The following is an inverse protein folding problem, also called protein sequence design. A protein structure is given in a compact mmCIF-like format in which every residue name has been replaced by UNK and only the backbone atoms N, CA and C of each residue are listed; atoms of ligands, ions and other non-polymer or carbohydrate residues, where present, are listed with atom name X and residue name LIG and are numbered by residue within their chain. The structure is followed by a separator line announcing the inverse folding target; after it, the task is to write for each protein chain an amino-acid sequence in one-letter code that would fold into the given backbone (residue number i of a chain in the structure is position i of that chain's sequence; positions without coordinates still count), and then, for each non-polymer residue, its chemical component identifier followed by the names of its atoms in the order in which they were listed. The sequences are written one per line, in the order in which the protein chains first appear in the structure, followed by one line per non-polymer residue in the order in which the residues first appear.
data_IF_345421403582
#
_entry.id   IF_345421403582
#
_cell.length_a   1.000
_cell.length_b   1.000
_cell.length_c   1.000
_cell.angle_alpha   90.00
_cell.angle_beta   90.00
_cell.angle_gamma   90.00
#
_symmetry.space_group_name_H-M   'P 1'
#
loop_
_entity.id
_entity.type
_entity.pdbx_description
1 polymer ?
#
# COMPACT_ATOMS: atom_id res chain seq x y z
N UNK A 1 3.27 8.31 17.70
CA UNK A 1 2.77 8.42 16.19
C UNK A 1 2.12 7.61 15.32
N UNK A 2 1.84 6.45 15.56
CA UNK A 2 1.51 5.38 14.94
C UNK A 2 -0.46 5.47 15.19
N UNK A 3 -1.02 6.07 16.47
CA UNK A 3 -2.13 6.30 17.16
C UNK A 3 -2.64 7.74 16.49
N UNK A 4 -1.63 8.72 16.49
CA UNK A 4 -1.62 9.98 15.55
C UNK A 4 -2.31 9.99 14.37
N UNK A 5 -1.13 9.57 13.31
CA UNK A 5 -1.32 9.51 12.36
C UNK A 5 -3.03 8.88 11.63
N UNK A 6 -3.37 7.68 12.40
CA UNK A 6 -4.43 7.30 12.26
C UNK A 6 -5.89 7.76 12.55
N UNK A 7 -5.78 8.65 14.05
CA UNK A 7 -6.76 10.30 14.51
C UNK A 7 -6.76 10.82 13.72
N UNK A 8 -6.56 11.15 12.45
CA UNK A 8 -6.77 12.02 11.34
C UNK A 8 -7.74 11.51 10.08
N UNK A 9 -8.92 12.71 10.00
CA UNK A 9 -9.68 12.15 8.92
C UNK A 9 -9.57 11.85 7.36
N UNK A 10 -8.16 12.73 7.48
CA UNK A 10 -7.62 12.51 5.79
C UNK A 10 -7.45 11.20 5.39
N UNK A 11 -6.52 10.68 6.80
CA UNK A 11 -6.57 9.39 6.44
C UNK A 11 -7.40 8.23 6.39
N UNK A 12 -8.33 8.33 7.29
CA UNK A 12 -9.69 7.51 7.14
C UNK A 12 -10.65 7.87 5.66
N UNK A 13 -10.30 8.95 5.15
CA UNK A 13 -10.80 9.28 4.18
C UNK A 13 -10.48 8.51 2.94
N UNK A 14 -8.92 8.41 2.58
CA UNK A 14 -7.92 7.78 1.74
C UNK A 14 -8.45 6.18 1.28
N UNK A 15 -8.73 5.59 2.99
CA UNK A 15 -8.93 4.35 3.19
C UNK A 15 -10.50 4.10 2.50
N UNK A 16 -11.77 4.54 3.10
CA UNK A 16 -13.00 5.02 2.47
C UNK A 16 -13.07 4.87 0.96
N UNK A 17 -12.24 5.83 0.82
CA UNK A 17 -12.41 5.98 -1.15
C UNK A 17 -11.98 4.99 -1.99
N UNK A 18 -11.17 3.62 -1.09
CA UNK A 18 -10.67 2.39 -1.32
C UNK A 18 -12.35 1.98 -2.00
N UNK A 19 -12.51 1.83 -2.71
CA UNK A 19 -13.80 1.26 -3.03
C UNK A 19 -13.86 -0.33 -3.41
N UNK A 20 -13.07 -0.75 -3.62
CA UNK A 20 -12.42 -2.45 -3.60
C UNK A 20 -12.39 -2.48 -2.10
N UNK A 21 -11.48 -2.11 -1.64
CA UNK A 21 -11.74 -2.48 -0.03
C UNK A 21 -13.06 -2.32 0.91
N UNK A 22 -13.61 -1.34 0.71
CA UNK A 22 -14.65 -0.47 1.41
C UNK A 22 -15.89 -1.82 1.41
N UNK A 23 -15.84 -1.55 -0.40
CA UNK A 23 -17.27 -2.16 -1.16
C UNK A 23 -17.02 -3.91 -0.69
N UNK A 24 -15.81 -4.39 -0.93
CA UNK A 24 -16.14 -5.88 -0.62
C UNK A 24 -16.33 -5.76 0.86
N UNK A 25 -15.73 -5.81 2.13
CA UNK A 25 -15.92 -5.74 3.32
C UNK A 25 -17.35 -5.46 3.33
N UNK A 26 -18.20 -3.87 2.85
CA UNK A 26 -19.52 -4.42 2.75
C UNK A 26 -20.80 -5.52 2.43
N UNK A 27 -20.03 -5.78 1.12
CA UNK A 27 -20.66 -7.31 0.30
C UNK A 27 -20.43 -8.39 1.52
N UNK A 28 -19.18 -9.04 1.60
CA UNK A 28 -18.76 -9.64 3.05
C UNK A 28 -20.03 -9.44 3.97
N UNK A 29 -20.19 -8.38 4.43
CA UNK A 29 -21.04 -8.30 5.80
C UNK A 29 -22.53 -8.55 5.10
N UNK A 30 -22.91 -8.08 3.98
CA UNK A 30 -24.45 -7.98 3.71
C UNK A 30 -24.67 -8.90 3.08
N UNK A 31 -24.01 -9.49 2.42
CA UNK A 31 -24.15 -11.59 2.05
C UNK A 31 -24.53 -12.47 2.68
N UNK A 32 -23.92 -12.43 3.75
CA UNK A 32 -23.43 -13.63 4.90
C UNK A 32 -23.92 -12.72 6.25
N UNK A 33 -25.14 -11.73 5.84
CA UNK A 33 -26.03 -11.55 7.20
C UNK A 33 -26.69 -12.68 7.97
N UNK A 34 -26.93 -13.83 7.46
CA UNK A 34 -27.17 -14.96 8.38
C UNK A 34 -25.79 -15.14 9.55
N UNK A 35 -24.79 -15.03 9.44
CA UNK A 35 -23.74 -14.25 10.57
C UNK A 35 -24.22 -13.26 11.39
N UNK A 36 -24.15 -12.56 10.96
CA UNK A 36 -24.56 -11.46 11.84
C UNK A 36 -26.11 -10.88 12.62
N UNK A 37 -27.44 -11.19 12.12
CA UNK A 37 -28.75 -10.70 12.74
C UNK A 37 -28.56 -11.66 14.12
N UNK A 38 -28.76 -10.69 14.89
CA UNK A 38 -28.74 -11.10 16.42
C UNK A 38 -27.90 -11.42 17.22
N UNK A 39 -26.67 -10.99 16.43
CA UNK A 39 -24.77 -11.65 17.22
C UNK A 39 -24.56 -10.56 17.99
N UNK A 40 -23.89 -10.68 18.88
CA UNK A 40 -22.76 -9.64 19.28
C UNK A 40 -21.37 -9.64 17.96
N UNK A 41 -20.97 -8.24 17.49
CA UNK A 41 -20.46 -8.27 17.14
C UNK A 41 -18.82 -7.14 17.48
N UNK A 42 -18.00 -7.59 17.84
CA UNK A 42 -16.30 -6.66 17.87
C UNK A 42 -15.75 -6.20 16.62
N UNK A 43 -15.35 -5.02 16.55
CA UNK A 43 -14.67 -4.47 15.14
C UNK A 43 -13.89 -3.67 15.88
N UNK A 44 -12.18 -4.61 15.11
CA UNK A 44 -11.20 -3.75 16.37
C UNK A 44 -10.55 -2.89 15.32
N UNK A 45 -10.18 -2.04 16.21
CA UNK A 45 -9.29 -0.96 15.29
C UNK A 45 -10.45 -0.45 14.55
N UNK A 46 -11.92 0.06 15.32
CA UNK A 46 -12.85 0.84 14.03
C UNK A 46 -13.07 1.68 13.56
N UNK A 47 -11.40 2.52 13.68
CA UNK A 47 -11.45 3.98 12.73
C UNK A 47 -12.41 4.76 13.30
N UNK A 48 -13.09 4.87 11.75
CA UNK A 48 -14.68 6.01 11.63
C UNK A 48 -15.39 5.14 12.27
N UNK A 49 -15.46 4.12 12.77
CA UNK A 49 -16.79 2.85 12.98
C UNK A 49 -17.43 2.34 12.06
N UNK A 50 -16.83 2.47 10.21
CA UNK A 50 -17.46 2.12 9.02
C UNK A 50 -18.15 0.88 8.92
N UNK A 51 -16.99 -0.35 9.38
CA UNK A 51 -17.47 -1.83 9.63
C UNK A 51 -18.44 -1.81 10.99
N UNK A 52 -18.19 -1.28 12.15
CA UNK A 52 -19.60 -0.85 12.77
C UNK A 52 -21.09 -0.78 12.42
N UNK A 53 -21.34 -0.16 11.62
CA UNK A 53 -22.07 0.68 10.90
C UNK A 53 -22.89 -0.92 9.79
N UNK A 54 -21.92 -1.03 9.29
CA UNK A 54 -22.27 -2.20 8.23
C UNK A 54 -22.54 -3.49 9.11
N UNK A 55 -21.89 -3.92 10.44
CA UNK A 55 -22.34 -4.68 11.05
C UNK A 55 -23.81 -4.63 11.60
N UNK A 56 -24.33 -3.46 12.31
CA UNK A 56 -25.39 -2.89 12.55
C UNK A 56 -26.59 -3.12 11.14
N UNK A 57 -26.17 -2.81 9.99
CA UNK A 57 -27.38 -2.82 9.37
C UNK A 57 -27.58 -4.23 8.68
N UNK A 58 -26.66 -4.99 9.30
CA UNK A 58 -26.88 -6.56 8.63
C UNK A 58 -27.58 -6.93 9.84
N UNK A 59 -27.90 -6.23 11.05
CA UNK A 59 -28.71 -7.16 11.85
C UNK A 59 -28.18 -7.28 13.03
N UNK A 60 -27.04 -6.98 13.38
CA UNK A 60 -26.19 -7.21 14.76
C UNK A 60 -27.00 -7.05 15.48
N UNK A 61 -27.41 -7.71 17.05
CA UNK A 61 -27.85 -7.13 17.97
C UNK A 61 -27.04 -6.11 18.97
N UNK A 62 -25.57 -6.22 18.86
CA UNK A 62 -24.70 -5.32 19.65
C UNK A 62 -23.27 -5.40 18.57
N UNK A 63 -22.83 -4.17 18.55
CA UNK A 63 -21.64 -4.14 17.83
C UNK A 63 -20.78 -3.14 19.21
N UNK A 64 -19.16 -3.89 19.55
CA UNK A 64 -18.20 -3.09 20.36
C UNK A 64 -17.56 -2.65 19.14
N UNK A 65 -17.48 -1.17 19.18
CA UNK A 65 -16.37 -0.37 18.32
C UNK A 65 -15.35 0.10 19.14
N UNK A 66 -14.37 -0.65 18.90
CA UNK A 66 -12.53 -0.60 19.90
C UNK A 66 -11.73 -0.10 19.05
N UNK A 67 -11.33 1.61 19.15
CA UNK A 67 -10.75 2.63 19.09
C UNK A 67 -9.54 2.67 19.99
N UNK A 68 -8.44 3.23 19.35
CA UNK A 68 -7.40 3.18 20.38
C UNK A 68 -6.70 4.47 20.34
N UNK A 69 -7.08 5.15 18.71
CA UNK A 69 -7.06 7.05 18.30
C UNK A 69 -7.81 7.75 19.13
N UNK A 70 -7.87 8.82 18.93
CA UNK A 70 -8.45 9.98 18.88
C UNK A 70 -9.83 9.88 17.63
N UNK A 71 -9.40 9.27 16.83
CA UNK A 71 -10.91 8.37 15.80
C UNK A 71 -11.90 8.37 16.67
N UNK A 72 -11.79 7.43 17.98
CA UNK A 72 -12.70 7.21 18.73
C UNK A 72 -14.00 8.50 19.04
N UNK A 73 -13.46 9.31 18.76
CA UNK A 73 -14.39 10.80 19.17
C UNK A 73 -15.55 10.99 17.71
N UNK A 74 -14.83 10.80 16.59
CA UNK A 74 -15.40 10.76 15.40
C UNK A 74 -16.61 9.51 14.91
N UNK A 75 -15.56 8.50 15.31
CA UNK A 75 -16.89 7.63 15.43
C UNK A 75 -18.19 7.78 16.15
N UNK A 76 -18.01 8.18 17.16
CA UNK A 76 -19.28 8.68 17.76
C UNK A 76 -19.85 9.17 17.00
N UNK A 77 -19.50 10.38 16.64
CA UNK A 77 -20.31 11.67 16.53
C UNK A 77 -21.01 11.03 14.68
N UNK A 78 -20.09 10.08 14.03
CA UNK A 78 -20.91 9.32 12.90
C UNK A 78 -22.20 8.28 13.30
N UNK A 79 -21.69 7.60 14.44
CA UNK A 79 -22.94 6.72 14.75
C UNK A 79 -23.95 7.45 15.79
N UNK A 80 -23.95 8.43 16.32
CA UNK A 80 -25.32 9.72 16.93
C UNK A 80 -25.57 10.29 15.30
N UNK A 81 -25.05 10.23 14.55
CA UNK A 81 -25.69 10.94 13.13
C UNK A 81 -26.16 9.88 12.21
N UNK A 82 -26.29 8.56 12.82
CA UNK A 82 -27.07 7.23 12.30
C UNK A 82 -27.76 6.19 13.25
N UNK A 83 -28.99 7.44 13.46
CA UNK A 83 -29.42 6.72 14.79
C UNK A 83 -29.82 5.55 15.25
N UNK A 84 -30.55 4.89 13.76
CA UNK A 84 -31.30 3.81 13.38
C UNK A 84 -30.82 2.43 13.72
N UNK A 85 -29.29 2.97 13.48
CA UNK A 85 -27.92 1.92 13.80
C UNK A 85 -27.16 2.16 15.28
N UNK A 86 -27.20 3.26 15.45
CA UNK A 86 -26.27 3.40 16.36
C UNK A 86 -26.76 3.20 18.28
N UNK A 87 -27.70 3.04 18.01
CA UNK A 87 -28.20 2.48 19.35
C UNK A 87 -27.69 0.71 19.01
N UNK A 88 -27.19 0.31 18.67
CA UNK A 88 -26.79 -0.68 18.74
C UNK A 88 -25.41 -1.08 19.04
N UNK A 89 -24.68 -0.11 18.86
CA UNK A 89 -23.08 0.22 18.82
C UNK A 89 -22.33 1.05 20.35
N UNK A 90 -21.36 0.65 20.74
CA UNK A 90 -20.81 0.88 21.92
C UNK A 90 -19.11 1.56 21.66
N UNK A 91 -19.03 2.62 21.89
CA UNK A 91 -18.00 3.20 21.17
C UNK A 91 -16.87 2.81 22.29
N UNK A 92 -15.90 2.17 22.22
CA UNK A 92 -14.98 1.65 23.21
C UNK A 92 -13.25 2.65 23.03
N UNK A 93 -13.19 3.87 23.49
CA UNK A 93 -11.90 4.01 23.66
C UNK A 93 -10.79 3.42 24.11
N UNK A 94 -9.44 2.78 23.64
CA UNK A 94 -8.84 1.96 24.38
C UNK A 94 -7.84 1.29 23.07
N UNK A 95 -6.74 0.41 23.48
CA UNK A 95 -6.31 -0.58 22.67
C UNK A 95 -7.15 -2.10 23.36
N UNK A 96 -6.65 -3.08 22.05
CA UNK A 96 -7.79 -4.30 22.61
C UNK A 96 -7.31 -4.89 23.51
N UNK A 97 -6.04 -4.89 23.43
CA UNK A 97 -4.83 -5.35 24.80
C UNK A 97 -5.39 -5.10 26.15
N UNK A 98 -6.07 -4.41 26.36
CA UNK A 98 -6.47 -3.30 27.29
C UNK A 98 -8.24 -2.53 27.92
N UNK A 99 -8.64 -2.85 26.69
CA UNK A 99 -10.10 -2.98 27.43
C UNK A 99 -10.67 -3.74 27.65
N UNK A 100 -11.88 -3.77 28.31
CA UNK A 100 -12.61 -5.51 28.54
C UNK A 100 -14.41 -5.06 28.34
N UNK A 101 -14.72 -6.04 27.81
CA UNK A 101 -15.96 -6.21 26.94
C UNK A 101 -17.32 -7.15 28.05
N UNK A 102 -18.12 -6.57 28.50
CA UNK A 102 -19.40 -7.27 29.28
C UNK A 102 -19.60 -8.69 28.99
N UNK A 103 -19.62 -8.67 27.43
CA UNK A 103 -19.82 -10.23 26.42
C UNK A 103 -18.81 -10.72 25.51
N UNK A 104 -18.87 -11.83 25.22
CA UNK A 104 -18.00 -12.24 24.53
C UNK A 104 -18.43 -11.90 23.46
N UNK A 105 -18.00 -12.03 21.74
CA UNK A 105 -18.80 -12.10 20.38
C UNK A 105 -18.61 -13.30 19.66
N UNK A 106 -19.95 -13.01 18.70
CA UNK A 106 -19.91 -14.16 18.08
C UNK A 106 -18.93 -13.89 16.66
N UNK A 107 -18.65 -12.92 16.24
CA UNK A 107 -18.08 -12.24 15.25
C UNK A 107 -16.83 -11.17 15.74
N UNK A 108 -15.76 -11.55 14.83
CA UNK A 108 -14.92 -10.38 14.97
C UNK A 108 -14.29 -9.85 13.61
N UNK A 109 -14.72 -8.57 13.71
CA UNK A 109 -14.45 -7.79 12.31
C UNK A 109 -13.59 -7.02 12.19
N UNK A 110 -12.61 -6.42 11.26
CA UNK A 110 -11.25 -5.68 11.32
C UNK A 110 -10.92 -5.91 9.83
N UNK A 111 -10.36 -4.53 9.85
CA UNK A 111 -9.15 -4.28 8.78
C UNK A 111 -7.98 -4.37 9.50
N UNK A 112 -6.86 -5.22 9.78
CA UNK A 112 -5.78 -5.67 10.22
C UNK A 112 -4.84 -5.35 9.01
N UNK A 113 -5.03 -5.32 7.54
CA UNK A 113 -3.79 -5.50 6.59
C UNK A 113 -3.39 -4.45 6.39
N UNK A 114 -2.03 -4.48 6.85
CA UNK A 114 -0.62 -3.78 6.28
C UNK A 114 -0.19 -3.77 5.02
N UNK A 115 0.55 -3.27 4.27
CA UNK A 115 1.59 -3.55 3.04
C UNK A 115 1.91 -5.14 3.36
N UNK A 116 2.08 -5.48 2.60
CA UNK A 116 2.02 -7.43 2.81
C UNK A 116 1.66 -8.01 3.62
N UNK A 117 0.62 -7.50 3.54
CA UNK A 117 -0.48 -8.27 5.39
C UNK A 117 -0.11 -8.08 6.50
N UNK A 118 1.23 -7.84 6.59
CA UNK A 118 1.72 -7.67 8.07
C UNK A 118 2.23 -6.68 8.69
N UNK A 119 2.56 -5.25 7.59
CA UNK A 119 3.55 -4.63 8.27
C UNK A 119 2.26 -3.53 9.08
N UNK A 120 2.74 -2.77 9.57
CA UNK A 120 2.07 -2.08 10.82
C UNK A 120 1.91 -3.04 12.06
N UNK A 121 2.16 -4.72 12.21
CA UNK A 121 1.54 -5.43 12.89
C UNK A 121 0.23 -5.46 13.66
N UNK A 122 -0.66 -4.69 13.09
CA UNK A 122 -2.01 -5.05 13.72
C UNK A 122 -2.84 -6.30 13.53
N UNK A 123 -2.60 -7.57 13.16
CA UNK A 123 -2.35 -8.53 12.70
C UNK A 123 -1.90 -9.37 14.69
N UNK A 124 -1.47 -9.01 15.15
CA UNK A 124 -1.52 -9.51 16.55
C UNK A 124 -2.21 -8.79 17.39
N UNK A 125 -2.54 -7.66 17.16
CA UNK A 125 -3.76 -7.14 17.66
C UNK A 125 -5.04 -8.03 17.64
N UNK A 126 -5.29 -8.44 16.19
CA UNK A 126 -6.61 -8.79 16.01
C UNK A 126 -6.82 -10.33 16.44
N UNK A 127 -5.40 -11.24 16.29
CA UNK A 127 -5.23 -12.20 16.95
C UNK A 127 -5.78 -12.10 18.47
N UNK A 128 -4.92 -11.68 19.27
CA UNK A 128 -5.35 -11.32 20.64
C UNK A 128 -6.55 -10.95 20.81
N UNK A 129 -7.40 -10.54 20.02
CA UNK A 129 -8.90 -10.08 19.94
C UNK A 129 -9.73 -11.01 20.06
N UNK A 130 -9.57 -11.75 19.00
CA UNK A 130 -9.79 -13.74 18.88
C UNK A 130 -9.35 -13.93 20.29
N UNK A 131 -8.36 -14.41 21.06
CA UNK A 131 -8.21 -15.14 21.74
C UNK A 131 -9.19 -14.31 23.11
N UNK A 132 -9.29 -13.18 23.59
CA UNK A 132 -9.84 -12.85 24.27
C UNK A 132 -11.31 -12.82 24.57
N UNK A 133 -11.97 -11.99 23.19
CA UNK A 133 -13.06 -11.68 22.99
C UNK A 133 -14.48 -12.37 21.89
N UNK A 134 -13.70 -13.21 20.89
CA UNK A 134 -14.72 -14.49 20.73
C UNK A 134 -14.64 -15.97 21.61
N UNK A 135 -16.20 -16.14 21.10
CA UNK A 135 -16.59 -16.96 21.39
C UNK A 135 -15.97 -18.60 20.83
N UNK A 136 -15.80 -19.83 21.41
CA UNK A 136 -15.17 -21.00 20.61
C UNK A 136 -16.25 -21.14 19.28
N UNK A 137 -15.38 -21.52 18.40
CA UNK A 137 -16.40 -21.21 17.19
C UNK A 137 -16.61 -19.97 16.61
N UNK A 138 -17.18 -18.92 16.90
CA UNK A 138 -17.08 -17.90 16.23
C UNK A 138 -16.30 -17.23 15.13
N UNK A 139 -16.74 -16.53 14.45
CA UNK A 139 -16.30 -16.11 13.08
C UNK A 139 -15.35 -15.26 13.08
N UNK A 140 -14.72 -14.73 12.01
CA UNK A 140 -13.49 -13.95 12.11
C UNK A 140 -13.40 -13.68 10.32
N UNK A 141 -13.81 -11.66 10.86
CA UNK A 141 -13.95 -11.28 9.18
C UNK A 141 -12.98 -10.59 8.91
N UNK A 142 -11.69 -10.07 8.54
CA UNK A 142 -11.58 -11.47 7.46
C UNK A 142 -11.03 -12.49 8.46
N UNK A 143 -10.99 -13.88 7.92
CA UNK A 143 -11.03 -15.55 8.60
C UNK A 143 -9.05 -16.12 7.75
N UNK A 144 -8.61 -15.40 6.73
CA UNK A 144 -7.82 -15.88 6.23
C UNK A 144 -6.86 -15.15 5.61
N UNK A 145 -5.50 -14.82 6.08
CA UNK A 145 -4.93 -14.27 4.72
C UNK A 145 -3.82 -15.25 3.88
N UNK A 146 -3.65 -14.37 2.80
CA UNK A 146 -2.43 -15.36 1.54
C UNK A 146 -1.67 -14.04 1.01
N UNK A 147 -0.34 -14.66 1.53
CA UNK A 147 0.69 -13.61 1.08
C UNK A 147 1.03 -14.49 -0.56
N UNK A 148 1.05 -13.90 -1.77
CA UNK A 148 1.25 -14.33 -2.83
C UNK A 148 2.84 -13.87 -3.10
N UNK A 149 3.28 -14.24 -3.44
CA UNK A 149 4.59 -14.04 -4.07
C UNK A 149 5.01 -14.52 -5.69
N UNK A 150 6.02 -13.56 -6.42
CA UNK A 150 6.50 -14.35 -7.64
C UNK A 150 7.84 -14.09 -8.09
N UNK A 151 9.08 -14.16 -8.48
CA UNK A 151 9.53 -13.64 -8.98
C UNK A 151 9.21 -12.84 -10.58
N UNK A 152 9.97 -11.63 -10.60
CA UNK A 152 9.81 -10.41 -11.89
C UNK A 152 10.80 -9.87 -12.48
N UNK A 153 10.58 -9.46 -13.66
CA UNK A 153 11.82 -8.89 -14.55
C UNK A 153 11.39 -7.40 -14.80
N UNK A 154 11.78 -6.33 -14.09
CA UNK A 154 11.83 -4.82 -14.57
C UNK A 154 12.93 -4.32 -14.83
N UNK A 155 13.85 -4.07 -15.95
CA UNK A 155 14.71 -3.95 -15.49
C UNK A 155 14.72 -1.98 -15.86
N UNK A 156 13.67 -1.60 -15.92
CA UNK A 156 13.04 0.07 -15.83
C UNK A 156 13.65 0.28 -14.49
N UNK A 157 12.40 -0.65 -13.37
CA UNK A 157 12.66 -0.43 -11.78
C UNK A 157 13.79 -0.28 -11.77
N UNK A 158 14.20 -1.65 -12.15
CA UNK A 158 16.25 -1.72 -11.46
C UNK A 158 16.69 -0.65 -11.76
N UNK A 159 17.11 -0.16 -12.96
CA UNK A 159 17.93 1.27 -13.42
C UNK A 159 17.08 2.39 -12.63
N UNK A 160 16.26 2.50 -12.70
CA UNK A 160 15.57 3.26 -11.78
C UNK A 160 16.26 3.40 -10.15
N UNK A 161 16.55 2.53 -9.41
CA UNK A 161 16.77 2.50 -8.53
C UNK A 161 18.03 2.84 -8.29
N UNK A 162 19.23 1.68 -9.26
CA UNK A 162 20.33 1.93 -9.32
C UNK A 162 20.61 3.40 -9.54
N UNK A 163 20.25 4.21 -10.47
CA UNK A 163 20.43 5.44 -11.09
C UNK A 163 19.83 6.59 -9.80
N UNK A 164 19.86 6.53 -8.40
CA UNK A 164 19.80 7.28 -7.72
C UNK A 164 21.24 7.05 -6.66
N UNK A 165 21.98 6.59 -6.77
CA UNK A 165 23.09 6.08 -6.13
C UNK A 165 24.25 7.01 -6.73
N UNK A 166 24.11 7.12 -8.08
CA UNK A 166 24.91 8.06 -9.35
C UNK A 166 25.58 9.28 -9.09
N UNK A 167 24.26 9.62 -7.87
CA UNK A 167 24.75 11.20 -7.35
C UNK A 167 25.31 11.01 -6.55
N UNK A 168 26.07 10.17 -5.88
CA UNK A 168 27.21 10.22 -4.96
C UNK A 168 27.84 9.55 -5.30
N UNK A 169 28.46 9.18 -6.69
CA UNK A 169 29.97 8.68 -7.31
C UNK A 169 30.30 10.68 -7.90
N UNK A 170 29.85 11.46 -7.54
CA UNK A 170 30.54 12.98 -7.62
C UNK A 170 31.59 12.89 -7.16
N UNK A 171 32.94 13.64 -7.64
CA UNK A 171 34.08 13.56 -7.46
C UNK A 171 34.63 15.05 -7.03
N UNK A 172 33.94 15.86 -7.16
CA UNK A 172 33.28 17.82 -6.55
C UNK A 172 32.11 17.77 -6.96
N UNK A 173 31.63 17.83 -5.78
CA UNK A 173 30.50 18.36 -5.49
C UNK A 173 30.71 19.35 -4.78
N UNK A 174 30.70 20.97 -5.04
CA UNK A 174 31.04 22.09 -4.12
C UNK A 174 32.27 21.62 -3.57
N UNK A 175 33.40 21.38 -4.17
CA UNK A 175 34.85 21.01 -3.61
C UNK A 175 34.75 19.96 -2.46
N UNK A 176 34.04 18.84 -2.43
CA UNK A 176 33.72 17.67 -1.64
C UNK A 176 33.95 16.39 -2.68
N UNK A 177 34.19 15.41 -2.03
CA UNK A 177 33.59 14.17 -2.80
C UNK A 177 32.89 13.39 -2.25
N UNK A 178 32.00 12.66 -2.59
CA UNK A 178 30.89 12.34 -1.90
C UNK A 178 31.19 10.80 -2.46
N UNK A 179 32.01 10.52 -3.63
CA UNK A 179 31.96 8.92 -3.90
C UNK A 179 32.42 7.95 -2.96
N UNK A 180 33.15 7.97 -2.03
CA UNK A 180 33.28 7.34 -0.77
C UNK A 180 31.99 6.86 0.06
N UNK A 181 30.60 7.52 -0.41
CA UNK A 181 29.44 7.07 0.12
C UNK A 181 28.65 6.41 -0.70
N UNK A 182 28.94 5.92 -1.67
CA UNK A 182 28.43 5.42 -3.00
C UNK A 182 27.67 4.39 -2.73
N UNK A 183 28.62 3.75 -2.14
CA UNK A 183 28.42 1.67 -2.11
C UNK A 183 27.37 1.80 -1.06
N UNK A 184 27.29 2.38 0.40
CA UNK A 184 26.35 3.17 0.81
C UNK A 184 25.25 3.05 0.79
N UNK A 185 24.63 4.26 -0.34
CA UNK A 185 23.70 5.17 -0.70
C UNK A 185 22.92 3.58 -1.94
N UNK A 186 23.76 3.28 -1.89
CA UNK A 186 23.37 1.60 -3.50
C UNK A 186 22.77 1.10 -2.73
N UNK A 187 23.50 0.09 -1.62
CA UNK A 187 22.89 -0.76 -0.70
C UNK A 187 21.67 0.15 0.04
N UNK A 188 21.69 1.47 0.68
CA UNK A 188 20.50 1.73 1.38
C UNK A 188 19.33 2.04 0.04
N UNK A 189 19.45 2.00 -1.18
CA UNK A 189 18.20 2.20 -1.92
C UNK A 189 17.77 0.74 -2.40
N UNK A 190 18.59 -0.30 -2.50
CA UNK A 190 17.91 -1.48 -2.91
C UNK A 190 17.88 -2.32 -1.31
N UNK A 191 17.83 -1.72 0.03
CA UNK A 191 17.05 -2.18 0.98
C UNK A 191 15.66 -1.31 1.39
N UNK A 192 15.19 -0.66 0.60
CA UNK A 192 13.40 0.00 0.43
C UNK A 192 12.75 -0.80 -0.65
N UNK A 193 11.95 -1.39 0.02
CA UNK A 193 10.83 -2.45 -0.91
C UNK A 193 10.18 -1.25 -1.44
N UNK A 194 9.40 -1.53 -2.77
CA UNK A 194 9.17 -0.34 -3.52
C UNK A 194 7.21 -1.11 -3.68
N UNK A 195 6.36 0.05 -3.24
CA UNK A 195 5.45 0.17 -3.65
C UNK A 195 4.61 0.85 -4.55
N UNK A 196 4.28 0.21 -5.68
CA UNK A 196 3.60 0.29 -6.84
C UNK A 196 2.50 -0.71 -7.31
N UNK A 197 1.62 -0.19 -8.46
CA UNK A 197 0.81 -1.21 -9.60
C UNK A 197 2.22 -1.36 -10.65
N UNK A 198 2.18 -2.61 -10.94
CA UNK A 198 2.50 -3.21 -12.06
C UNK A 198 2.04 -4.14 -12.73
N UNK A 199 2.51 -4.38 -14.04
CA UNK A 199 1.63 -5.15 -15.49
C UNK A 199 2.11 -6.32 -14.69
N UNK A 200 1.03 -7.47 -14.75
CA UNK A 200 1.56 -9.07 -14.38
C UNK A 200 1.81 -9.18 -15.50
N UNK A 201 2.26 -8.95 -16.56
CA UNK A 201 2.90 -9.90 -17.66
C UNK A 201 4.60 -9.55 -17.32
N UNK A 202 4.75 -8.90 -16.18
CA UNK A 202 6.58 -8.87 -15.50
C UNK A 202 6.56 -10.32 -14.91
N UNK A 203 5.61 -10.87 -14.06
CA UNK A 203 5.99 -11.60 -13.58
C UNK A 203 7.06 -13.03 -14.43
N UNK A 204 7.55 -13.36 -13.99
CA UNK A 204 8.34 -14.54 -14.91
C UNK A 204 7.98 -16.09 -14.39
N UNK A 205 7.11 -16.27 -13.33
CA UNK A 205 6.56 -17.33 -13.26
C UNK A 205 5.42 -17.69 -12.23
N UNK A 206 4.37 -18.41 -12.46
CA UNK A 206 2.76 -18.56 -11.31
C UNK A 206 3.75 -18.14 -9.95
N UNK A 207 2.91 -17.62 -9.54
CA UNK A 207 3.15 -17.12 -7.58
C UNK A 207 2.45 -18.19 -6.93
N UNK A 208 3.30 -18.47 -6.23
CA UNK A 208 3.12 -19.08 -4.64
C UNK A 208 2.50 -18.87 -3.46
N UNK A 209 1.83 -18.68 -2.55
CA UNK A 209 1.23 -18.48 -1.19
C UNK A 209 1.77 -18.69 -0.44
N UNK A 210 2.00 -17.95 0.55
CA UNK A 210 2.11 -18.54 2.15
C UNK A 210 0.23 -18.05 2.68
N UNK A 211 0.11 -19.10 3.58
CA UNK A 211 -1.30 -19.14 3.87
C UNK A 211 -1.31 -18.63 5.86
N UNK A 212 -2.02 -17.46 6.09
CA UNK A 212 -2.11 -17.21 7.45
C UNK A 212 -3.25 -17.52 8.12
N UNK A 213 -3.47 -18.27 8.78
CA UNK A 213 -4.79 -18.46 9.25
C UNK A 213 -5.07 -18.04 10.72
N UNK A 214 -6.12 -16.94 10.55
CA UNK A 214 -6.05 -15.99 11.80
C UNK A 214 -7.04 -16.22 12.57
N UNK A 215 -7.96 -17.99 12.29
CA UNK A 215 -8.45 -18.45 13.89
C UNK A 215 -7.43 -19.58 14.26
N UNK A 216 -6.51 -19.80 13.96
CA UNK A 216 -5.81 -21.13 14.82
C UNK A 216 -4.38 -20.40 14.44
N UNK A 217 -4.05 -19.32 14.12
CA UNK A 217 -2.00 -18.73 14.19
C UNK A 217 -2.24 -18.08 15.44
N UNK A 218 -1.50 -18.06 15.73
CA UNK A 218 -0.73 -17.38 17.27
C UNK A 218 0.24 -15.90 17.29
N UNK A 219 -0.40 -15.43 18.05
CA UNK A 219 0.76 -13.95 18.31
C UNK A 219 2.17 -14.30 17.82
N UNK A 220 2.65 -15.32 18.80
CA UNK A 220 4.53 -15.37 18.43
C UNK A 220 5.00 -15.95 17.05
N UNK A 221 3.39 -16.22 16.37
CA UNK A 221 3.90 -16.98 14.88
C UNK A 221 3.84 -16.06 13.44
N UNK A 222 3.30 -14.50 13.91
CA UNK A 222 3.93 -13.58 13.78
C UNK A 222 5.45 -12.69 13.37
N UNK A 223 5.42 -13.08 15.12
CA UNK A 223 7.16 -12.50 15.43
C UNK A 223 8.55 -12.41 13.74
N UNK A 224 8.26 -13.73 13.56
CA UNK A 224 8.98 -14.28 12.40
C UNK A 224 8.53 -15.16 11.45
N UNK A 225 8.27 -14.83 10.44
CA UNK A 225 7.76 -15.66 9.42
C UNK A 225 8.62 -16.18 8.25
N UNK A 226 8.69 -17.65 7.96
CA UNK A 226 9.74 -18.15 7.24
C UNK A 226 9.00 -19.08 5.87
N UNK A 227 9.12 -18.15 4.45
CA UNK A 227 8.56 -18.67 3.75
C UNK A 227 9.68 -19.05 2.60
N UNK A 228 9.09 -20.67 2.37
CA UNK A 228 10.19 -21.16 1.48
C UNK A 228 10.02 -20.89 0.07
N UNK A 229 11.00 -20.61 -0.95
CA UNK A 229 10.38 -20.59 -2.26
C UNK A 229 10.52 -20.98 -3.40
N UNK A 230 9.71 -21.87 -3.97
CA UNK A 230 10.11 -22.79 -5.41
C UNK A 230 9.16 -22.19 -6.29
N UNK A 231 9.91 -21.76 -7.57
CA UNK A 231 9.06 -21.16 -8.81
C UNK A 231 10.08 -22.43 -9.98
N UNK A 232 9.11 -21.88 -10.81
CA UNK A 232 9.66 -22.58 -12.42
C UNK A 232 9.60 -21.72 -13.79
N UNK A 233 10.22 -21.04 -13.96
CA UNK A 233 10.37 -20.17 -14.87
C UNK A 233 10.02 -20.57 -15.85
N UNK A 234 8.60 -19.71 -16.18
CA UNK A 234 8.18 -19.84 -17.95
C UNK A 234 8.54 -19.44 -18.87
N UNK A 235 9.87 -18.15 -18.68
CA UNK A 235 10.39 -17.46 -20.13
C UNK A 235 12.14 -17.36 -19.26
N UNK A 236 12.94 -16.69 -20.38
CA UNK A 236 14.04 -16.92 -20.50
C UNK A 236 14.50 -15.17 -20.27
N UNK A 237 14.85 -14.88 -18.78
CA UNK A 237 14.92 -13.30 -18.60
C UNK A 237 16.03 -12.94 -17.56
N UNK A 238 16.60 -12.17 -16.82
CA UNK A 238 16.93 -11.10 -15.95
C UNK A 238 15.72 -10.94 -14.52
N UNK A 239 15.81 -12.14 -13.49
CA UNK A 239 14.69 -11.83 -12.31
C UNK A 239 15.29 -10.60 -11.61
N UNK A 240 14.64 -9.92 -11.69
CA UNK A 240 14.82 -8.29 -10.74
C UNK A 240 15.15 -8.87 -9.51
N UNK A 241 13.70 -9.21 -8.94
CA UNK A 241 13.08 -9.57 -7.39
C UNK A 241 11.87 -10.51 -7.21
N UNK A 242 11.47 -9.97 -6.07
CA UNK A 242 10.62 -10.85 -5.52
C UNK A 242 9.23 -9.80 -5.82
N UNK A 243 8.20 -10.05 -6.46
CA UNK A 243 7.00 -9.75 -6.04
C UNK A 243 5.95 -10.02 -5.15
N UNK A 244 5.85 -8.99 -4.41
CA UNK A 244 4.39 -9.80 -3.36
C UNK A 244 3.34 -9.11 -3.15
N UNK A 245 1.66 -9.60 -3.37
CA UNK A 245 0.52 -8.61 -2.76
C UNK A 245 -0.10 -9.81 -1.60
N UNK A 246 -1.15 -9.51 -1.45
CA UNK A 246 -2.27 -10.41 -0.34
C UNK A 246 -3.64 -10.30 -1.35
N UNK A 247 -4.24 -11.48 -0.64
CA UNK A 247 -5.68 -11.55 -0.61
C UNK A 247 -6.33 -12.01 1.23
N UNK A 248 -7.40 -11.56 1.11
CA UNK A 248 -8.09 -12.34 2.79
C UNK A 248 -9.44 -12.82 2.37
N UNK A 249 -9.65 -14.02 2.82
CA UNK A 249 -11.13 -14.49 2.75
C UNK A 249 -11.58 -13.45 4.07
N UNK A 250 -13.26 -13.79 3.53
CA UNK A 250 -14.16 -13.77 4.26
C UNK A 250 -15.05 -14.69 4.30
N UNK A 251 -15.33 -16.06 5.15
CA UNK A 251 -15.48 -17.02 5.42
C UNK A 251 -16.72 -17.08 5.60
N UNK A 252 -17.91 -16.67 5.03
CA UNK A 252 -18.91 -16.37 4.90
C UNK A 252 -19.81 -17.59 5.53
N UNK A 253 -21.39 -17.47 6.09
CA UNK A 253 -21.69 -19.38 5.71
C UNK A 253 -22.51 -19.11 4.96
N UNK A 254 -22.76 -18.06 4.22
CA UNK A 254 -23.69 -18.24 2.72
C UNK A 254 -22.84 -17.95 1.88
N UNK A 255 -21.74 -17.27 1.49
CA UNK A 255 -20.88 -16.83 0.64
C UNK A 255 -19.40 -16.51 1.21
N UNK A 256 -18.68 -17.48 0.39
CA UNK A 256 -17.24 -16.66 0.47
C UNK A 256 -17.21 -16.00 -0.33
N UNK A 257 -15.89 -14.51 0.10
CA UNK A 257 -15.98 -13.10 -0.65
C UNK A 257 -13.75 -13.14 -0.05
N UNK A 258 -13.80 -12.48 -1.40
CA UNK A 258 -12.10 -12.63 -1.58
C UNK A 258 -11.86 -10.95 -2.05
N UNK A 259 -10.75 -10.16 -0.94
CA UNK A 259 -10.51 -9.15 -1.01
C UNK A 259 -9.06 -9.51 -2.01
N UNK A 260 -8.54 -9.37 -2.85
CA UNK A 260 -7.11 -9.16 -4.00
C UNK A 260 -6.97 -7.91 -3.83
N UNK A 261 -4.96 -7.85 -3.84
CA UNK A 261 -4.67 -6.80 -4.17
C UNK A 261 -3.57 -7.30 -5.25
N UNK A 262 -3.94 -8.21 -5.75
CA UNK A 262 -3.15 -9.01 -6.93
C UNK A 262 -3.13 -8.21 -8.23
N UNK A 263 -1.71 -8.00 -8.95
CA UNK A 263 -1.84 -7.37 -10.25
C UNK A 263 -2.55 -7.98 -10.97
N UNK A 264 -3.52 -6.92 -12.22
CA UNK A 264 -4.11 -6.86 -12.82
C UNK A 264 -5.68 -6.62 -12.32
N UNK A 265 -5.93 -7.20 -10.89
CA UNK A 265 -6.91 -6.34 -10.63
C UNK A 265 -7.26 -4.88 -10.16
N UNK A 266 -7.84 -4.79 -10.02
CA UNK A 266 -8.54 -2.97 -9.88
C UNK A 266 -7.67 -2.75 -8.93
N UNK A 267 -6.90 -1.90 -8.59
CA UNK A 267 -5.90 -1.02 -7.69
C UNK A 267 -6.22 -0.75 -6.56
N UNK A 268 -6.14 -1.34 -5.38
CA UNK A 268 -6.13 -0.41 -3.96
C UNK A 268 -4.84 0.28 -3.56
N UNK A 269 -5.27 0.81 -2.48
CA UNK A 269 -4.32 1.77 -1.61
C UNK A 269 -3.32 1.12 -1.13
N UNK A 270 -3.24 -0.36 -0.63
CA UNK A 270 -2.17 -1.07 -0.73
C UNK A 270 -1.34 -1.52 -1.38
N UNK A 271 -1.55 -1.52 -3.03
CA UNK A 271 -0.93 -1.57 -4.56
C UNK A 271 -0.30 -2.80 -4.43
N UNK A 272 1.22 -2.99 -4.24
CA UNK A 272 1.82 -4.26 -4.84
C UNK A 272 3.12 -3.80 -3.86
N UNK A 273 3.84 -4.45 -3.17
CA UNK A 273 5.20 -5.04 -3.09
C UNK A 273 6.25 -5.50 -3.96
N UNK A 274 7.44 -4.67 -4.27
CA UNK A 274 8.25 -5.50 -5.15
C UNK A 274 9.89 -5.73 -4.11
N UNK A 275 10.41 -6.37 -3.97
CA UNK A 275 11.43 -6.43 -3.32
C UNK A 275 12.62 -6.40 -4.37
N UNK A 276 13.73 -5.74 -4.71
CA UNK A 276 14.03 -5.78 -5.83
C UNK A 276 15.76 -6.12 -5.18
N UNK A 277 16.49 -6.81 -6.11
CA UNK A 277 17.92 -7.53 -5.59
C UNK A 277 19.02 -6.80 -6.08
N UNK A 278 19.84 -6.33 -5.23
CA UNK A 278 20.80 -5.44 -5.94
C UNK A 278 21.81 -6.38 -7.34
N UNK A 279 21.66 -7.32 -6.84
CA UNK A 279 22.19 -8.73 -7.95
C UNK A 279 21.32 -9.03 -8.44
N UNK A 280 20.39 -8.66 -10.25
CA UNK A 280 19.81 -10.32 -10.44
C UNK A 280 20.27 -11.22 -10.86
N UNK A 281 19.12 -12.31 -11.24
CA UNK A 281 19.68 -13.34 -11.42
C UNK A 281 19.26 -13.97 -12.87
N UNK A 282 20.22 -14.43 -13.57
CA UNK A 282 19.37 -15.15 -14.87
C UNK A 282 18.99 -16.57 -14.84
N UNK A 283 17.93 -16.75 -15.75
CA UNK A 283 16.98 -17.78 -15.69
C UNK A 283 16.70 -17.87 -17.27
N UNK A 284 16.57 -19.32 -17.43
CA UNK A 284 16.42 -19.71 -18.89
C UNK A 284 14.37 -20.74 -18.57
N UNK A 285 13.58 -20.21 -19.61
CA UNK A 285 12.79 -21.64 -19.56
C UNK A 285 12.91 -22.96 -18.95
N UNK A 286 12.00 -23.33 -17.82
CA UNK A 286 12.01 -24.48 -17.48
C UNK A 286 13.09 -24.74 -16.39
N UNK A 287 13.65 -23.49 -16.13
CA UNK A 287 14.77 -23.82 -14.44
C UNK A 287 13.73 -23.38 -13.72
N UNK A 288 14.45 -24.08 -12.39
CA UNK A 288 13.73 -24.08 -11.23
C UNK A 288 14.78 -22.90 -10.48
N UNK A 289 13.37 -21.98 -9.73
CA UNK A 289 14.38 -21.08 -8.39
C UNK A 289 13.64 -21.46 -7.55
N UNK A 290 14.81 -20.88 -6.25
CA UNK A 290 14.57 -21.66 -5.06
C UNK A 290 14.81 -20.50 -4.04
N UNK A 291 14.44 -20.29 -3.24
CA UNK A 291 14.63 -19.42 -1.88
C UNK A 291 14.32 -19.37 -0.41
N UNK A 292 14.07 -18.60 0.07
CA UNK A 292 13.35 -17.87 1.42
C UNK A 292 12.97 -16.64 1.11
N UNK A 293 11.92 -15.93 1.52
CA UNK A 293 11.68 -14.95 2.12
C UNK A 293 11.20 -15.14 3.94
N UNK A 294 12.24 -14.31 4.90
CA UNK A 294 12.02 -14.89 5.96
C UNK A 294 12.25 -13.28 6.73
N UNK A 295 10.72 -13.10 7.36
CA UNK A 295 10.17 -11.49 7.69
C UNK A 295 10.77 -11.62 9.54
N UNK A 296 11.30 -10.98 9.92
CA UNK A 296 11.75 -10.70 11.16
C UNK A 296 11.13 -9.41 11.99
N UNK A 297 10.33 -9.54 12.93
CA UNK A 297 9.30 -8.23 13.66
C UNK A 297 10.49 -7.44 14.21
N UNK A 298 10.04 -6.06 14.13
CA UNK A 298 10.92 -5.45 14.94
C UNK A 298 10.09 -4.18 16.04
N UNK A 299 10.79 -3.65 16.55
CA UNK A 299 9.88 -2.58 18.36
C UNK A 299 9.45 -1.75 16.79
N UNK A 300 9.62 -1.05 15.59
CA UNK A 300 9.22 -0.07 14.97
C UNK A 300 7.76 -0.60 14.46
N UNK A 301 6.95 -1.31 14.87
CA UNK A 301 5.78 -2.00 14.39
C UNK A 301 5.57 -2.05 12.38
N UNK A 302 6.86 -2.95 12.29
CA UNK A 302 7.03 -3.33 10.67
C UNK A 302 7.81 -4.77 11.13
N UNK A 303 8.64 -4.76 10.03
CA UNK A 303 9.32 -6.00 9.68
C UNK A 303 10.67 -6.15 8.83
N UNK A 304 11.88 -6.95 8.99
CA UNK A 304 12.52 -6.84 8.50
C UNK A 304 13.01 -8.14 7.61
N UNK A 305 12.99 -7.88 6.09
CA UNK A 305 12.89 -9.41 5.06
C UNK A 305 14.00 -9.08 4.73
N UNK A 306 14.67 -10.63 4.74
CA UNK A 306 15.53 -11.35 4.15
C UNK A 306 15.11 -12.07 2.78
N UNK A 307 15.16 -12.11 1.94
CA UNK A 307 15.06 -12.07 0.93
C UNK A 307 16.22 -13.00 0.42
N UNK A 308 16.42 -14.58 0.04
CA UNK A 308 17.46 -14.82 -0.50
C UNK A 308 16.26 -16.17 -2.05
N UNK A 309 16.92 -15.51 -2.86
CA UNK A 309 16.85 -16.58 -4.72
C UNK A 309 17.92 -16.86 -5.43
N UNK A 310 18.18 -18.69 -5.69
CA UNK A 310 18.73 -18.85 -6.18
C UNK A 310 18.15 -19.63 -7.51
N UNK A 311 19.16 -19.05 -8.57
CA UNK A 311 18.59 -20.48 -9.46
C UNK A 311 19.65 -21.49 -9.87
N UNK A 312 18.56 -22.88 -9.94
CA UNK A 312 19.43 -24.37 -9.91
C UNK A 312 20.62 -24.81 -11.00
N UNK A 313 21.08 -25.20 -11.08
CA UNK A 313 21.86 -25.55 -12.30
C UNK A 313 21.35 -25.95 -13.31
N UNK A 314 21.24 -25.87 -14.75
CA UNK A 314 19.91 -25.96 -16.11
C UNK A 314 20.93 -26.82 -16.89
N UNK A 315 20.15 -27.63 -17.65
CA UNK A 315 20.50 -28.20 -19.18
C UNK A 315 21.51 -29.64 -18.92
N UNK A 316 21.72 -30.18 -19.81
CA UNK A 316 22.21 -31.73 -20.39
C UNK A 316 23.74 -31.89 -18.90
N UNK A 317 23.56 -32.03 -18.65
CA UNK A 317 25.40 -32.64 -17.25
C UNK A 317 25.15 -31.82 -16.27
N UNK A 318 24.53 -30.39 -15.94
CA UNK A 318 23.76 -30.11 -14.58
C UNK A 318 23.72 -31.42 -13.59
N UNK A 319 24.48 -31.11 -12.74
CA UNK A 319 24.63 -32.41 -11.37
C UNK A 319 23.25 -31.59 -10.47
N UNK A 320 22.19 -32.67 -10.78
CA UNK A 320 20.75 -32.54 -10.01
C UNK A 320 20.98 -31.59 -8.37
N UNK A 321 19.84 -30.94 -8.21
CA UNK A 321 20.07 -29.91 -7.11
C UNK A 321 21.58 -28.68 -7.02
N UNK A 322 22.66 -28.58 -7.69
CA UNK A 322 23.79 -27.61 -8.02
C UNK A 322 22.80 -25.99 -8.02
N UNK A 323 23.51 -25.41 -7.78
CA UNK A 323 23.26 -23.94 -7.33
C UNK A 323 23.54 -23.37 -8.58
N UNK A 324 23.42 -22.51 -9.69
CA UNK A 324 24.28 -21.51 -10.60
C UNK A 324 24.60 -20.40 -9.93
N UNK A 325 23.47 -19.85 -9.46
CA UNK A 325 23.47 -18.21 -9.22
C UNK A 325 22.66 -17.96 -8.04
N UNK A 326 22.75 -17.27 -6.83
CA UNK A 326 22.53 -16.56 -5.45
C UNK A 326 22.26 -15.32 -5.64
N UNK A 327 21.38 -14.71 -5.22
CA UNK A 327 21.41 -13.02 -4.66
C UNK A 327 20.70 -13.29 -3.29
N UNK A 328 20.93 -12.17 -3.07
CA UNK A 328 20.36 -12.11 -1.59
C UNK A 328 20.58 -10.48 -0.80
N UNK A 329 18.91 -9.98 -0.42
CA UNK A 329 18.97 -8.72 -0.08
C UNK A 329 18.28 -8.91 1.39
N UNK A 330 18.54 -7.64 2.62
CA UNK A 330 18.08 -7.34 3.50
C UNK A 330 17.25 -5.73 3.24
N UNK A 331 15.77 -6.04 3.63
CA UNK A 331 14.74 -5.03 2.71
C UNK A 331 14.63 -4.40 4.47
N UNK A 332 13.85 -2.96 4.52
CA UNK A 332 12.94 -2.70 5.77
C UNK A 332 11.35 -2.10 5.41
N UNK A 333 10.73 -3.10 5.38
CA UNK A 333 9.17 -2.60 5.54
C UNK A 333 9.23 -1.40 6.02
N UNK A 334 9.18 -1.04 7.16
CA UNK A 334 8.96 0.58 7.73
C UNK A 334 8.81 1.65 6.91
N UNK A 335 9.99 1.60 6.23
CA UNK A 335 9.87 2.79 5.18
C UNK A 335 10.34 2.38 3.59
N UNK A 336 9.00 1.94 2.70
CA UNK A 336 8.85 1.97 1.51
C UNK A 336 9.07 3.13 0.94
N UNK A 337 9.54 2.75 -0.54
CA UNK A 337 9.87 3.58 -1.53
C UNK A 337 8.48 3.78 -2.47
N UNK A 338 7.20 4.45 -2.10
CA UNK A 338 5.84 4.80 -2.64
C UNK A 338 6.28 5.31 -4.04
N UNK A 339 6.28 4.69 -5.19
CA UNK A 339 6.54 4.97 -6.62
C UNK A 339 5.25 5.29 -6.91
N UNK A 340 4.97 6.07 -7.08
CA UNK A 340 3.60 6.78 -8.30
C UNK A 340 4.22 6.73 -9.30
N UNK A 341 3.12 5.78 -10.59
CA UNK A 341 3.99 6.00 -12.11
C UNK A 341 3.01 7.38 -12.53
N UNK A 342 3.76 8.34 -12.29
CA UNK A 342 3.14 9.43 -13.92
C UNK A 342 2.84 8.72 -14.56
N UNK A 343 1.41 8.75 -15.26
CA UNK A 343 1.06 8.61 -16.73
C UNK A 343 2.27 9.68 -17.86
N UNK A 344 3.39 8.98 -18.18
CA UNK A 344 4.15 9.36 -18.98
C UNK A 344 3.77 10.49 -19.83
N UNK A 345 3.39 11.92 -20.10
CA UNK A 345 3.17 12.79 -21.08
C UNK A 345 4.14 12.05 -22.39
N UNK A 346 3.18 11.60 -23.17
CA UNK A 346 3.60 11.47 -24.61
C UNK A 346 4.48 13.06 -24.91
N UNK A 347 6.08 12.79 -25.50
CA UNK A 347 5.89 14.45 -26.44
C UNK A 347 5.18 14.42 -27.52
N UNK A 348 4.55 14.77 -27.58
CA UNK A 348 3.98 15.39 -29.02
C UNK A 348 5.18 15.33 -29.82
N UNK A 349 4.79 15.38 -31.32
CA UNK A 349 5.93 14.75 -32.22
C UNK A 349 6.34 17.14 -32.01
N UNK A 350 7.23 17.55 -31.71
CA UNK A 350 7.21 19.05 -32.75
C UNK A 350 8.08 18.88 -34.00
N UNK A 351 6.99 19.29 -34.98
CA UNK A 351 7.03 19.42 -36.36
C UNK A 351 8.56 20.21 -36.50
N UNK A 352 9.44 19.58 -37.50
CA UNK A 352 10.86 20.25 -37.83
C UNK A 352 10.10 21.36 -39.29
N UNK A 353 10.28 22.79 -38.38
CA UNK A 353 10.82 23.68 -39.39
C UNK A 353 11.68 24.39 -39.10
N UNK A 354 12.77 24.06 -39.76
CA UNK A 354 13.74 25.11 -40.71
C UNK A 354 13.49 26.03 -40.90
N UNK A 355 14.31 26.74 -39.97
CA UNK A 355 14.61 28.21 -41.08
C UNK A 355 16.03 29.06 -40.94
N UNK A 356 16.76 28.89 -41.57
CA UNK A 356 18.64 28.96 -41.92
C UNK A 356 17.96 30.52 -42.04
N UNK A 357 18.57 31.07 -41.09
CA UNK A 357 19.63 32.65 -41.54
C UNK A 357 20.85 32.58 -41.17
N UNK A 358 21.89 33.02 -42.57
CA UNK A 358 22.41 33.32 -42.25
C UNK A 358 22.71 34.76 -43.60
N UNK A 359 23.53 35.63 -42.50
CA UNK A 359 23.80 37.05 -42.81
C UNK A 359 23.32 38.15 -43.95
N UNK A 360 22.90 39.16 -43.63
CA UNK A 360 23.55 40.61 -43.89
C UNK A 360 23.09 41.54 -43.05
N UNK A 361 24.32 42.44 -43.22
CA UNK A 361 24.73 43.61 -42.59
C UNK A 361 23.04 45.02 -42.17
N UNK A 362 23.51 45.62 -41.09
CA UNK A 362 22.44 46.62 -40.89
C UNK A 362 23.14 48.02 -40.98
N UNK A 363 23.33 48.93 -41.56
CA UNK A 363 23.67 50.41 -41.69
C UNK A 363 22.29 51.12 -41.40
N UNK A 364 22.50 52.42 -40.60
CA UNK A 364 21.94 53.52 -39.57
C UNK A 364 20.67 54.38 -40.48
N UNK A 365 19.91 54.54 -39.74
CA UNK A 365 19.70 55.68 -39.79
C UNK A 365 18.22 56.04 -38.99
N UNK A 366 18.11 57.31 -38.01
CA UNK A 366 17.02 58.11 -37.36
C UNK A 366 15.90 58.02 -37.59
N UNK A 367 15.43 57.83 -36.23
CA UNK A 367 14.48 59.25 -35.46
C UNK A 367 13.41 60.16 -36.42
N UNK A 368 12.49 60.20 -35.85
CA UNK A 368 11.60 61.41 -35.67
C UNK A 368 10.48 61.30 -34.77
N UNK A 369 10.58 62.14 -33.56
CA UNK A 369 9.39 62.83 -33.21
C UNK A 369 8.50 63.51 -33.53
N UNK A 370 7.17 63.88 -34.02
CA UNK A 370 6.23 65.36 -33.98
C UNK A 370 5.24 64.59 -32.91
N UNK A 371 4.86 65.98 -31.91
CA UNK A 371 3.80 66.57 -31.41
C UNK A 371 2.02 66.68 -31.63
N UNK A 372 1.52 66.74 -30.29
CA UNK A 372 -0.02 67.46 -30.60
C UNK A 372 -0.97 67.03 -29.65
N UNK A 373 -1.10 67.83 -28.46
CA UNK A 373 -2.09 69.02 -27.75
C UNK A 373 -2.83 68.31 -27.26
N UNK A 374 -3.04 69.01 -26.05
CA UNK A 374 -4.03 69.67 -25.29
C UNK A 374 -5.22 69.10 -24.65
N UNK A 375 -5.25 69.39 -22.78
CA UNK A 375 -6.14 69.34 -22.03
C UNK A 375 -7.40 70.51 -22.14
N UNK A 376 -8.72 69.30 -21.71
CA UNK A 376 -10.12 70.70 -21.37
C UNK A 376 -10.46 69.17 -20.08
N UNK A 377 -11.04 70.36 -19.46
CA UNK A 377 -11.85 69.50 -17.83
C UNK A 377 -13.31 69.95 -18.38
N UNK A 378 -14.12 69.15 -17.26
CA UNK A 378 -14.81 69.87 -16.75
C UNK A 378 -16.62 69.32 -16.26
N UNK A 379 -16.46 68.15 -15.02
CA UNK A 379 -17.65 68.34 -13.92
C UNK A 379 -18.82 67.14 -14.42
N UNK A 380 -19.36 66.36 -13.43
CA UNK A 380 -19.99 66.38 -12.38
C UNK A 380 -21.11 64.67 -12.37
N UNK A 381 -20.73 64.41 -11.02
CA UNK A 381 -21.76 64.01 -9.91
C UNK A 381 -23.05 63.37 -10.65
N UNK A 382 -23.72 62.07 -10.37
CA UNK A 382 -23.82 61.80 -8.42
C UNK A 382 -24.10 60.28 -8.55
N UNK A 383 -23.55 59.80 -7.69
CA UNK A 383 -24.66 59.28 -6.57
C UNK A 383 -25.89 57.95 -6.70
N UNK A 384 -25.47 56.98 -6.36
CA UNK A 384 -27.26 56.30 -5.75
C UNK A 384 -27.35 55.26 -4.81
N UNK A 385 -26.64 54.49 -4.46
CA UNK A 385 -26.30 53.73 -3.39
C UNK A 385 -27.02 52.25 -3.04
N UNK A 386 -26.80 51.42 -2.19
CA UNK A 386 -27.24 50.29 -1.72
C UNK A 386 -28.40 50.69 -0.14
N UNK A 387 -29.26 49.36 -0.34
CA UNK A 387 -29.18 48.79 0.88
C UNK A 387 -30.17 49.56 2.26
N UNK A 388 -30.64 48.21 3.11
CA UNK A 388 -31.37 48.06 4.24
C UNK A 388 -32.36 48.59 5.03
N UNK A 389 -33.18 47.56 5.15
CA UNK A 389 -34.40 47.33 6.09
C UNK A 389 -35.05 47.72 7.30
N UNK A 390 -36.64 47.63 7.26
CA UNK A 390 -36.96 47.37 8.65
C UNK A 390 -37.56 46.12 8.22
#
# INVERSE_FOLDING_TARGET
MYFHYYGQLLHQQNMMQDYVRTGTYYAAVMENRVDFVGRVVVDVGAGSGILSLFAAQAGARHVYAVEASEMAEYARKLIDGNPSLGERITVIKGKVEEVELREKADILISEPMGTLLVNERMLESYIIARDRFLVPNGKMFPTIGRIHMAPFSDEYLYMEIANKALFWQQQNYYGVNLAPLQSTAFQGYFSQPVVDAFDPRLLVAPAVSHVIDFTSTKEEDLYEIYIPLKFVSTVGTRVHGLACWFDVLFDGSTVQRWLTTGPGAPTTHWYQLRCVLAQPIYVMPGQEIVGRLHMVSHKAQSYTLHLTLSAKMWGPGAEQGGILQTSSGKLDLKEPYYRLSQPQAYPLPQDQQSNQLLQTQDIQIQAQDEEGSDLMQQTLQDSGAELHSL
#
